data_IF_916784985745
#
_entry.id   IF_916784985745
#
_cell.length_a   1.000
_cell.length_b   1.000
_cell.length_c   1.000
_cell.angle_alpha   90.00
_cell.angle_beta   90.00
_cell.angle_gamma   90.00
#
_symmetry.space_group_name_H-M   'P 1'
#
loop_
_entity.id
_entity.type
_entity.pdbx_description
1 polymer ?
#
# COMPACT_ATOMS: atom_id res chain seq x y z
N UNK A 1 25.10 -47.14 -15.91
CA UNK A 1 24.47 -46.63 -15.88
C UNK A 1 25.15 -45.11 -15.36
N UNK A 2 25.36 -44.13 -16.33
CA UNK A 2 26.33 -43.13 -16.37
C UNK A 2 25.50 -41.53 -15.01
N UNK A 3 25.44 -41.52 -13.98
CA UNK A 3 25.24 -40.53 -13.21
C UNK A 3 25.52 -39.14 -13.67
N UNK A 4 25.67 -38.83 -14.64
CA UNK A 4 26.78 -37.40 -14.55
C UNK A 4 25.71 -36.65 -13.25
N UNK A 5 26.92 -36.34 -12.47
CA UNK A 5 26.82 -35.61 -11.53
C UNK A 5 26.87 -33.78 -12.27
N UNK A 6 25.47 -33.16 -12.41
CA UNK A 6 25.57 -32.04 -13.08
C UNK A 6 26.42 -31.35 -11.87
N UNK A 7 27.47 -30.56 -11.82
CA UNK A 7 27.64 -29.29 -11.09
C UNK A 7 26.91 -28.59 -11.39
N UNK A 8 26.05 -27.92 -10.18
CA UNK A 8 25.66 -26.79 -10.13
C UNK A 8 26.63 -25.85 -9.81
N UNK A 9 26.59 -25.11 -11.24
CA UNK A 9 27.65 -23.60 -11.48
C UNK A 9 26.31 -22.73 -10.49
N UNK A 10 27.28 -21.30 -9.36
CA UNK A 10 26.31 -20.61 -9.41
C UNK A 10 26.97 -19.16 -9.45
N UNK A 11 26.41 -18.35 -9.67
CA UNK A 11 26.51 -16.99 -9.33
C UNK A 11 26.16 -15.74 -8.60
N UNK A 12 26.32 -14.65 -8.35
CA UNK A 12 25.69 -13.78 -7.70
C UNK A 12 24.09 -13.43 -8.46
N UNK A 13 23.30 -13.63 -7.34
CA UNK A 13 21.75 -12.34 -7.86
C UNK A 13 21.84 -11.09 -8.61
N UNK A 14 21.24 -10.57 -9.59
CA UNK A 14 21.28 -9.25 -9.66
C UNK A 14 20.32 -8.23 -9.36
N UNK A 15 19.88 -8.76 -8.39
CA UNK A 15 19.48 -8.15 -7.30
C UNK A 15 19.55 -8.09 -5.83
N UNK A 16 20.73 -8.53 -5.59
CA UNK A 16 21.69 -8.01 -4.39
C UNK A 16 21.98 -6.41 -4.29
N UNK A 17 21.37 -5.96 -3.44
CA UNK A 17 22.13 -4.45 -2.84
C UNK A 17 22.67 -4.34 -1.62
N UNK A 18 23.64 -3.60 -1.35
CA UNK A 18 25.18 -4.00 -0.79
C UNK A 18 25.24 -2.93 -0.30
N UNK A 19 24.93 -2.36 0.57
CA UNK A 19 25.15 -0.38 1.65
C UNK A 19 26.37 -0.79 2.86
N UNK A 20 27.31 -0.22 2.98
CA UNK A 20 28.02 0.07 3.75
C UNK A 20 27.54 1.67 4.61
N UNK A 21 27.64 1.49 5.80
CA UNK A 21 26.92 2.52 6.43
C UNK A 21 27.64 2.21 8.10
N UNK A 22 27.98 3.66 9.01
CA UNK A 22 28.66 3.33 10.34
C UNK A 22 29.19 2.16 11.01
N UNK A 23 30.22 1.51 9.83
CA UNK A 23 30.97 0.36 10.26
C UNK A 23 30.52 -0.82 9.78
N UNK A 24 29.15 -0.99 9.27
CA UNK A 24 28.12 -2.42 8.91
C UNK A 24 28.28 -2.11 7.54
N UNK A 25 28.11 -3.45 7.36
CA UNK A 25 27.61 -4.13 5.41
C UNK A 25 26.43 -4.32 5.40
N UNK A 26 25.91 -3.86 5.07
CA UNK A 26 23.84 -4.67 5.07
C UNK A 26 24.07 -4.97 3.62
N UNK A 27 23.38 -6.06 3.99
CA UNK A 27 23.04 -6.96 2.73
C UNK A 27 21.48 -7.45 2.50
N UNK A 28 20.63 -6.88 1.25
CA UNK A 28 19.57 -6.94 0.93
C UNK A 28 19.25 -7.58 -0.48
N UNK A 29 18.77 -8.69 -0.88
CA UNK A 29 18.33 -9.33 -1.88
C UNK A 29 16.78 -8.87 -2.28
N UNK A 30 16.48 -7.71 -3.12
CA UNK A 30 15.53 -7.81 -3.17
C UNK A 30 13.81 -8.16 -4.27
N UNK A 31 14.49 -9.41 -4.66
CA UNK A 31 13.40 -10.16 -4.71
C UNK A 31 13.31 -11.40 -3.78
N UNK A 32 14.36 -11.88 -3.13
CA UNK A 32 13.73 -12.95 -2.15
C UNK A 32 13.72 -12.73 -0.40
N UNK A 33 13.86 -10.49 -0.25
CA UNK A 33 13.61 -9.85 0.63
C UNK A 33 14.14 -9.74 2.22
N UNK A 34 14.91 -11.27 1.37
CA UNK A 34 16.02 -11.83 2.65
C UNK A 34 17.21 -10.52 3.01
N UNK A 35 17.72 -10.39 4.08
CA UNK A 35 18.60 -9.39 4.22
C UNK A 35 19.11 -10.17 6.03
N UNK A 36 20.74 -9.72 5.76
CA UNK A 36 21.21 -9.44 7.12
C UNK A 36 22.40 -8.71 6.63
N UNK A 37 23.24 -8.01 8.29
CA UNK A 37 23.90 -7.35 8.32
C UNK A 37 24.99 -8.16 9.49
N UNK A 38 26.26 -6.62 8.71
CA UNK A 38 27.76 -8.11 9.31
C UNK A 38 28.47 -6.04 9.52
N UNK A 39 29.66 -6.79 9.92
CA UNK A 39 30.34 -5.38 10.38
C UNK A 39 31.55 -5.21 8.84
N UNK A 40 31.55 -4.33 8.58
CA UNK A 40 31.93 -3.71 7.45
C UNK A 40 33.44 -4.49 7.10
N UNK A 41 34.41 -4.91 8.41
CA UNK A 41 35.38 -5.51 7.75
C UNK A 41 35.24 -6.84 7.03
N UNK A 42 34.02 -7.53 8.02
CA UNK A 42 33.89 -8.70 7.66
C UNK A 42 33.00 -8.62 5.91
N UNK A 43 32.21 -7.77 5.63
CA UNK A 43 31.49 -7.58 4.08
C UNK A 43 32.81 -7.51 3.56
N UNK A 44 33.94 -6.67 3.23
CA UNK A 44 34.66 -6.59 2.38
C UNK A 44 35.66 -7.65 1.87
N UNK A 45 35.71 -8.77 3.61
CA UNK A 45 36.26 -10.10 3.07
C UNK A 45 35.18 -10.82 2.35
N UNK A 46 33.79 -11.09 2.50
CA UNK A 46 32.93 -11.71 1.84
C UNK A 46 32.78 -11.30 0.26
N UNK A 47 32.32 -9.50 0.10
CA UNK A 47 33.00 -9.50 -1.09
C UNK A 47 34.05 -9.97 -2.23
N UNK A 48 35.00 -10.03 -1.02
CA UNK A 48 36.13 -10.83 -2.13
C UNK A 48 36.17 -12.32 -1.98
N UNK A 49 35.33 -13.29 -1.32
CA UNK A 49 35.37 -14.47 -1.32
C UNK A 49 33.83 -14.82 -2.54
N UNK A 50 33.10 -13.97 -3.38
CA UNK A 50 32.55 -13.92 -3.48
C UNK A 50 32.82 -14.01 -5.28
N UNK A 51 34.09 -13.55 -5.26
CA UNK A 51 34.82 -13.59 -6.86
C UNK A 51 35.08 -15.02 -7.62
N UNK A 52 35.28 -15.78 -5.65
CA UNK A 52 34.99 -17.84 -6.53
C UNK A 52 33.85 -17.87 -5.72
N UNK A 53 32.77 -18.19 -5.87
CA UNK A 53 31.45 -18.66 -5.42
C UNK A 53 31.59 -19.96 -5.02
N UNK A 54 32.43 -20.91 -5.83
CA UNK A 54 32.50 -22.58 -5.83
C UNK A 54 33.54 -22.64 -5.17
N UNK A 55 34.10 -22.11 -4.66
CA UNK A 55 35.35 -22.33 -3.66
C UNK A 55 34.62 -21.93 -2.21
N UNK A 56 33.97 -21.19 -2.31
CA UNK A 56 33.45 -20.84 -0.84
C UNK A 56 32.57 -21.90 -0.41
N UNK A 57 31.76 -22.59 -1.48
CA UNK A 57 30.80 -23.99 -1.19
C UNK A 57 31.54 -25.07 -0.60
N UNK A 58 33.02 -25.27 -0.86
CA UNK A 58 33.94 -25.71 -0.24
C UNK A 58 34.70 -25.58 0.97
N UNK A 59 34.77 -24.27 1.03
CA UNK A 59 35.55 -23.59 2.07
C UNK A 59 34.85 -23.49 3.40
N UNK A 60 33.79 -23.62 3.12
CA UNK A 60 32.83 -22.58 3.98
C UNK A 60 30.88 -22.90 3.88
N UNK A 61 30.72 -24.06 3.65
CA UNK A 61 29.38 -24.51 3.37
C UNK A 61 28.28 -23.78 4.32
N UNK A 62 28.62 -24.05 5.40
CA UNK A 62 27.52 -23.15 6.12
C UNK A 62 27.19 -21.98 5.76
N UNK A 63 28.27 -21.19 5.52
CA UNK A 63 27.75 -19.65 4.90
C UNK A 63 27.19 -19.83 3.12
N UNK A 64 27.73 -20.73 2.40
CA UNK A 64 26.90 -20.57 1.39
C UNK A 64 25.56 -21.14 1.42
N UNK A 65 25.40 -22.12 2.75
CA UNK A 65 23.91 -22.12 2.28
C UNK A 65 23.27 -20.93 2.82
N UNK A 66 23.67 -19.91 3.84
CA UNK A 66 23.06 -18.90 4.34
C UNK A 66 22.88 -17.79 3.12
N UNK A 67 23.78 -17.97 2.14
CA UNK A 67 23.50 -16.90 1.19
C UNK A 67 22.83 -17.56 -0.26
N UNK A 68 22.55 -18.99 -0.43
CA UNK A 68 22.15 -19.72 -1.02
C UNK A 68 20.30 -19.65 -0.46
N UNK A 69 20.24 -19.76 0.51
CA UNK A 69 18.92 -19.45 1.13
C UNK A 69 18.02 -18.31 1.19
N UNK A 70 19.35 -17.36 1.42
CA UNK A 70 19.14 -16.01 1.42
C UNK A 70 18.49 -15.57 -0.50
N UNK A 71 19.18 -16.72 -0.99
CA UNK A 71 19.06 -15.71 -2.65
C UNK A 71 20.05 -14.88 -3.07
N UNK A 72 21.00 -14.71 -2.21
CA UNK A 72 22.46 -13.69 -2.10
C UNK A 72 23.09 -14.68 -3.49
N UNK A 73 23.36 -15.48 -3.33
CA UNK A 73 23.56 -16.58 -4.72
C UNK A 73 22.83 -17.47 -5.26
N UNK A 74 22.93 -17.89 -6.75
CA UNK A 74 21.99 -18.41 -7.30
C UNK A 74 22.51 -19.51 -8.25
N UNK A 75 21.26 -20.76 -8.59
CA UNK A 75 21.99 -21.79 -9.83
C UNK A 75 22.38 -20.48 -11.18
N UNK A 76 23.17 -21.19 -12.16
CA UNK A 76 23.46 -20.00 -12.83
C UNK A 76 22.86 -20.14 -13.87
N UNK A 77 21.64 -21.35 -14.27
CA UNK A 77 20.44 -21.74 -14.71
C UNK A 77 19.08 -20.63 -14.73
N UNK A 78 18.93 -20.23 -14.02
CA UNK A 78 18.09 -19.02 -13.04
C UNK A 78 17.76 -18.05 -13.33
N UNK A 79 16.89 -18.13 -14.50
CA UNK A 79 16.59 -16.66 -14.59
C UNK A 79 15.96 -15.51 -13.62
N UNK A 80 15.86 -14.94 -12.96
CA UNK A 80 15.30 -14.15 -12.21
C UNK A 80 14.74 -13.18 -13.03
N UNK A 81 15.05 -12.39 -13.75
CA UNK A 81 13.49 -11.58 -14.41
C UNK A 81 11.96 -12.63 -14.85
N UNK A 82 12.44 -13.67 -15.10
CA UNK A 82 11.59 -14.49 -15.50
C UNK A 82 10.43 -14.84 -14.54
N UNK A 83 11.31 -14.64 -13.23
CA UNK A 83 10.57 -15.43 -12.29
C UNK A 83 9.71 -13.30 -11.64
N UNK A 84 10.60 -13.05 -11.98
CA UNK A 84 9.56 -11.15 -11.39
C UNK A 84 8.82 -11.08 -12.94
N UNK A 85 8.41 -11.23 -13.55
CA UNK A 85 7.70 -11.19 -14.62
C UNK A 85 6.59 -11.96 -14.24
N UNK A 86 6.82 -13.31 -14.06
CA UNK A 86 5.58 -14.18 -13.27
C UNK A 86 4.84 -13.82 -12.45
N UNK A 87 5.79 -13.59 -11.29
CA UNK A 87 4.86 -12.31 -9.92
C UNK A 87 4.29 -11.45 -10.51
N UNK A 88 4.67 -10.48 -11.47
CA UNK A 88 3.69 -9.26 -11.45
C UNK A 88 2.29 -9.98 -12.54
N UNK A 89 2.85 -10.99 -13.48
CA UNK A 89 1.51 -11.76 -14.06
C UNK A 89 0.78 -12.13 -13.15
N UNK A 90 0.85 -12.77 -12.06
CA UNK A 90 0.10 -13.26 -11.24
C UNK A 90 -0.62 -12.46 -10.31
N UNK A 91 -0.17 -11.38 -9.70
CA UNK A 91 -0.60 -10.29 -9.07
C UNK A 91 -1.56 -9.30 -10.20
N UNK A 92 -1.21 -8.92 -10.98
CA UNK A 92 -2.07 -8.52 -12.26
C UNK A 92 -3.24 -9.01 -12.90
N UNK A 93 -3.38 -10.78 -12.35
CA UNK A 93 -4.22 -11.46 -13.26
C UNK A 93 -5.35 -11.96 -12.18
N UNK A 94 -5.04 -11.77 -11.05
CA UNK A 94 -5.65 -12.38 -9.75
C UNK A 94 -7.06 -11.86 -9.79
N UNK A 95 -7.64 -13.42 -9.40
CA UNK A 95 -8.86 -13.10 -9.14
C UNK A 95 -9.70 -12.50 -8.33
N UNK A 96 -8.98 -12.07 -7.28
CA UNK A 96 -9.70 -10.87 -6.46
C UNK A 96 -10.16 -9.64 -7.29
N UNK A 97 -11.26 -9.10 -7.33
CA UNK A 97 -11.87 -7.97 -7.94
C UNK A 97 -12.42 -6.98 -6.82
N UNK A 98 -11.19 -5.82 -7.16
CA UNK A 98 -11.50 -4.59 -6.40
C UNK A 98 -12.38 -3.51 -7.41
N UNK A 99 -13.83 -3.71 -6.65
CA UNK A 99 -14.71 -2.21 -7.13
C UNK A 99 -14.75 -1.27 -6.31
N UNK A 100 -14.12 0.17 -6.49
CA UNK A 100 -13.98 0.99 -6.21
C UNK A 100 -15.42 2.02 -6.12
N UNK A 101 -16.27 2.64 -5.66
CA UNK A 101 -16.96 3.26 -5.47
C UNK A 101 -17.33 4.77 -5.12
N UNK A 102 -17.04 5.65 -5.98
CA UNK A 102 -17.36 7.32 -5.65
C UNK A 102 -18.91 7.80 -5.60
N UNK A 103 -19.74 7.57 -4.54
CA UNK A 103 -20.81 7.73 -4.47
C UNK A 103 -21.07 9.55 -4.88
N UNK A 104 -19.94 10.43 -4.47
CA UNK A 104 -19.90 11.76 -4.75
C UNK A 104 -18.83 12.15 -4.93
N UNK A 105 -18.50 13.66 -5.59
CA UNK A 105 -17.29 14.43 -5.14
C UNK A 105 -17.51 15.21 -4.34
N UNK A 106 -18.87 15.43 -3.64
CA UNK A 106 -19.08 16.29 -2.86
C UNK A 106 -18.36 15.98 -1.33
N UNK A 107 -17.55 17.23 -1.11
CA UNK A 107 -16.95 16.92 0.53
C UNK A 107 -17.41 18.00 1.64
N UNK A 108 -17.64 17.47 2.70
CA UNK A 108 -17.96 18.70 3.80
C UNK A 108 -16.96 19.36 4.11
N UNK A 109 -15.53 18.69 3.75
CA UNK A 109 -14.08 19.58 3.76
C UNK A 109 -13.66 20.15 2.26
N UNK A 110 -12.96 21.30 2.66
CA UNK A 110 -12.28 22.11 1.26
C UNK A 110 -11.01 21.83 1.63
N UNK A 111 -10.35 20.85 2.02
CA UNK A 111 -8.47 20.96 2.32
C UNK A 111 -7.97 20.80 0.86
N UNK A 112 -7.07 22.23 1.02
CA UNK A 112 -6.35 23.09 -0.19
C UNK A 112 -5.41 22.01 -1.11
N UNK A 113 -5.05 20.96 -0.46
CA UNK A 113 -4.17 20.01 -0.67
C UNK A 113 -4.92 18.71 -1.98
N UNK A 114 -6.20 18.82 -1.84
CA UNK A 114 -7.13 18.11 -2.01
C UNK A 114 -7.01 18.09 -3.66
N UNK A 115 -6.70 16.49 -4.49
CA UNK A 115 -6.89 16.73 -5.64
C UNK A 115 -7.92 16.24 -6.08
N UNK A 116 -8.68 16.33 -5.44
CA UNK A 116 -10.07 16.17 -6.32
C UNK A 116 -11.14 17.28 -6.35
N UNK A 117 -11.45 17.79 -7.14
CA UNK A 117 -12.72 18.93 -7.65
C UNK A 117 -13.86 18.67 -6.44
N UNK A 118 -14.13 19.31 -5.58
CA UNK A 118 -15.38 19.08 -4.90
C UNK A 118 -16.53 19.68 -5.64
N UNK A 119 -16.98 18.73 -6.63
CA UNK A 119 -18.26 18.74 -7.45
C UNK A 119 -19.51 18.55 -6.36
N UNK A 120 -20.39 19.35 -6.66
CA UNK A 120 -21.89 18.81 -6.06
C UNK A 120 -22.29 17.73 -6.85
N UNK A 121 -22.43 16.88 -6.33
CA UNK A 121 -22.92 15.26 -7.20
C UNK A 121 -23.44 14.63 -6.05
N UNK A 122 -24.34 13.42 -6.77
CA UNK A 122 -24.56 12.29 -5.92
C UNK A 122 -24.95 11.20 -7.36
N UNK A 123 -24.58 9.67 -6.73
CA UNK A 123 -24.75 8.87 -7.70
C UNK A 123 -26.17 8.75 -7.82
N UNK A 124 -27.04 8.40 -9.15
CA UNK A 124 -28.26 8.35 -9.78
C UNK A 124 -28.51 7.13 -9.18
N UNK A 125 -30.11 6.81 -8.89
CA UNK A 125 -30.17 5.64 -8.74
C UNK A 125 -29.90 4.40 -10.08
N UNK A 126 -30.43 5.16 -11.19
CA UNK A 126 -29.72 4.23 -12.31
C UNK A 126 -28.64 3.84 -12.05
N UNK A 127 -27.69 4.73 -11.42
CA UNK A 127 -26.01 4.23 -11.85
C UNK A 127 -25.86 3.08 -10.47
N UNK A 128 -26.64 3.56 -9.49
CA UNK A 128 -26.35 2.11 -8.38
C UNK A 128 -27.16 0.85 -8.90
N UNK A 129 -28.25 1.09 -9.83
CA UNK A 129 -28.51 0.10 -10.40
C UNK A 129 -28.14 -0.78 -11.68
N UNK A 130 -27.04 -0.17 -11.81
CA UNK A 130 -25.99 -0.60 -13.08
C UNK A 130 -24.78 -0.93 -12.33
N UNK A 131 -24.51 -1.00 -11.40
CA UNK A 131 -23.76 -1.44 -10.18
C UNK A 131 -23.74 -2.74 -9.51
N UNK A 132 -25.69 -2.97 -9.42
CA UNK A 132 -25.78 -3.75 -8.66
C UNK A 132 -25.94 -5.45 -10.10
N UNK A 133 -25.94 -4.64 -11.20
CA UNK A 133 -26.17 -6.10 -12.52
C UNK A 133 -24.36 -5.65 -12.54
N UNK A 134 -23.34 -5.48 -12.59
CA UNK A 134 -22.18 -5.19 -12.74
C UNK A 134 -21.82 -6.44 -11.51
N UNK A 135 -21.89 -6.50 -10.17
CA UNK A 135 -21.90 -6.94 -9.90
C UNK A 135 -22.57 -8.70 -9.77
N UNK A 136 -23.85 -8.67 -10.59
CA UNK A 136 -24.36 -9.69 -11.02
C UNK A 136 -23.54 -10.59 -12.11
N UNK A 137 -23.10 -9.13 -12.87
CA UNK A 137 -22.40 -9.98 -14.20
C UNK A 137 -20.84 -10.61 -13.90
N UNK A 138 -20.65 -10.24 -12.75
CA UNK A 138 -19.24 -10.81 -12.66
C UNK A 138 -19.42 -11.92 -11.29
N UNK A 139 -20.47 -11.99 -10.82
CA UNK A 139 -20.56 -13.57 -10.23
C UNK A 139 -21.22 -14.63 -11.32
N UNK A 140 -22.14 -14.04 -11.82
CA UNK A 140 -22.83 -15.29 -12.99
C UNK A 140 -21.85 -16.21 -14.32
N UNK A 141 -20.10 -14.85 -14.04
CA UNK A 141 -19.17 -15.47 -15.04
C UNK A 141 -18.23 -16.43 -14.13
N UNK A 142 -18.62 -16.85 -12.61
CA UNK A 142 -17.64 -17.07 -11.85
C UNK A 142 -15.95 -17.09 -12.33
N UNK A 143 -15.80 -15.92 -12.53
CA UNK A 143 -14.62 -15.39 -13.03
C UNK A 143 -14.13 -14.90 -11.47
N UNK A 144 -14.23 -14.50 -10.54
CA UNK A 144 -13.92 -13.76 -8.85
C UNK A 144 -13.85 -14.78 -7.94
N UNK A 145 -12.95 -14.76 -6.95
CA UNK A 145 -13.04 -15.85 -5.75
C UNK A 145 -13.05 -14.92 -4.99
N UNK A 146 -12.67 -13.34 -5.05
CA UNK A 146 -13.02 -12.67 -3.41
C UNK A 146 -13.82 -11.07 -4.54
N UNK A 147 -15.12 -11.08 -3.85
CA UNK A 147 -15.18 -9.32 -4.00
C UNK A 147 -15.13 -7.95 -3.12
N UNK A 148 -14.10 -7.02 -2.99
CA UNK A 148 -13.50 -5.84 -2.56
C UNK A 148 -13.87 -4.98 -3.06
N UNK A 149 -15.21 -4.04 -2.07
CA UNK A 149 -15.95 -3.20 -1.89
C UNK A 149 -15.34 -2.28 -1.14
N UNK A 150 -14.60 -0.79 -2.29
CA UNK A 150 -14.29 0.22 -1.72
C UNK A 150 -14.91 1.48 -1.73
N UNK A 151 -15.17 1.87 -0.89
CA UNK A 151 -16.05 3.55 -0.90
C UNK A 151 -14.80 4.61 -0.59
N UNK A 152 -14.79 5.53 -1.61
CA UNK A 152 -14.21 6.58 -2.32
C UNK A 152 -14.98 7.64 -2.46
N UNK A 153 -14.33 8.84 -2.95
CA UNK A 153 -14.43 10.10 -3.27
C UNK A 153 -14.27 11.57 -2.55
N UNK A 154 -15.05 12.45 -2.92
CA UNK A 154 -15.29 13.68 -1.83
C UNK A 154 -15.29 12.91 -0.51
N UNK A 155 -16.32 12.97 0.44
CA UNK A 155 -16.69 12.33 1.39
C UNK A 155 -17.68 11.31 1.20
N UNK A 156 -17.33 10.28 0.71
CA UNK A 156 -18.65 9.29 0.82
C UNK A 156 -19.59 8.56 1.66
N UNK A 157 -19.20 8.74 3.36
CA UNK A 157 -20.31 8.73 4.40
C UNK A 157 -21.02 9.50 4.49
N UNK A 158 -21.45 10.88 3.84
CA UNK A 158 -22.18 11.61 3.34
C UNK A 158 -23.81 10.88 2.78
N UNK A 159 -23.42 9.84 2.57
CA UNK A 159 -24.32 8.94 1.82
C UNK A 159 -24.79 7.76 2.34
N UNK A 160 -24.13 7.44 3.23
CA UNK A 160 -24.15 6.05 3.78
C UNK A 160 -25.31 5.47 4.00
N UNK A 161 -26.50 5.93 4.15
CA UNK A 161 -28.12 5.23 4.54
C UNK A 161 -28.37 5.10 2.75
N UNK A 162 -28.22 6.17 1.89
CA UNK A 162 -29.01 6.18 0.61
C UNK A 162 -28.44 5.54 -0.29
N UNK A 163 -26.68 4.73 -0.34
CA UNK A 163 -26.13 4.52 -1.48
C UNK A 163 -25.13 3.27 -0.52
N UNK A 164 -24.40 4.13 0.55
CA UNK A 164 -23.44 2.87 0.82
C UNK A 164 -24.26 1.82 1.00
N UNK A 165 -24.94 1.91 2.60
CA UNK A 165 -25.34 0.51 3.11
C UNK A 165 -26.41 -0.03 2.08
N UNK A 166 -27.27 0.28 1.28
CA UNK A 166 -28.08 -0.66 0.26
C UNK A 166 -27.47 -1.41 -0.77
N UNK A 167 -26.22 -0.98 -1.19
CA UNK A 167 -25.30 -1.16 -2.23
C UNK A 167 -24.51 -2.49 -1.44
N UNK A 168 -24.01 -1.73 -0.59
CA UNK A 168 -23.06 -2.83 0.34
C UNK A 168 -23.94 -3.93 0.73
N UNK A 169 -25.15 -4.02 1.18
CA UNK A 169 -26.01 -5.11 1.93
C UNK A 169 -26.12 -6.23 0.15
N UNK A 170 -26.77 -5.19 -0.90
CA UNK A 170 -26.81 -6.19 -2.15
C UNK A 170 -25.73 -7.46 -2.22
N UNK A 171 -24.45 -6.19 -2.54
CA UNK A 171 -23.00 -7.04 -3.00
C UNK A 171 -22.27 -8.26 -1.68
N UNK A 172 -22.76 -7.98 -0.77
CA UNK A 172 -22.54 -9.07 0.19
C UNK A 172 -23.57 -10.15 -0.07
N UNK A 173 -24.92 -10.02 0.08
CA UNK A 173 -25.94 -11.09 -0.16
C UNK A 173 -25.87 -12.11 -1.21
N UNK A 174 -25.04 -11.42 -2.74
CA UNK A 174 -24.93 -11.76 -3.98
C UNK A 174 -23.71 -12.37 -3.90
N UNK A 175 -22.83 -11.76 -3.41
CA UNK A 175 -21.42 -12.63 -3.03
C UNK A 175 -21.47 -13.99 -2.01
N UNK A 176 -22.52 -14.58 -0.98
CA UNK A 176 -22.86 -15.26 -0.21
C UNK A 176 -23.25 -16.12 -1.20
N UNK A 177 -24.56 -15.95 -1.53
CA UNK A 177 -25.19 -16.74 -2.56
C UNK A 177 -24.47 -17.59 -3.22
N UNK A 178 -22.96 -16.51 -3.96
CA UNK A 178 -22.23 -17.50 -5.35
C UNK A 178 -21.20 -18.19 -4.72
N UNK A 179 -21.03 -17.98 -3.54
CA UNK A 179 -19.99 -18.73 -2.63
C UNK A 179 -18.80 -17.68 -2.64
N UNK A 180 -18.93 -16.54 -3.20
CA UNK A 180 -17.36 -16.00 -3.42
C UNK A 180 -17.45 -14.87 -2.42
N UNK A 181 -16.16 -14.77 -1.56
CA UNK A 181 -15.70 -14.04 -0.79
C UNK A 181 -15.93 -12.39 -0.50
N UNK A 182 -16.56 -12.30 0.28
CA UNK A 182 -16.71 -10.86 0.64
C UNK A 182 -15.93 -9.74 1.36
N UNK A 183 -16.19 -8.49 1.43
CA UNK A 183 -15.95 -7.87 2.10
C UNK A 183 -15.65 -6.14 1.52
N UNK A 184 -15.60 -5.33 2.67
CA UNK A 184 -15.48 -3.60 2.25
C UNK A 184 -14.37 -2.73 3.12
N UNK A 185 -14.09 -1.86 2.06
CA UNK A 185 -13.04 -1.05 3.10
C UNK A 185 -13.49 0.97 2.31
N UNK A 186 -12.92 1.18 3.06
CA UNK A 186 -13.47 2.99 2.98
C UNK A 186 -12.42 4.35 3.35
N UNK A 187 -12.02 4.87 1.99
CA UNK A 187 -11.36 6.21 2.22
C UNK A 187 -12.50 7.15 2.69
N UNK A 188 -12.32 7.90 3.76
CA UNK A 188 -13.36 8.75 4.40
C UNK A 188 -12.55 10.04 5.18
N UNK A 189 -12.73 10.90 5.72
CA UNK A 189 -12.14 11.94 6.55
C UNK A 189 -12.81 11.77 7.77
N UNK A 190 -13.26 10.86 8.16
CA UNK A 190 -13.53 10.19 9.28
C UNK A 190 -15.28 11.31 10.15
N UNK A 191 -15.65 12.03 9.90
CA UNK A 191 -16.32 13.11 10.18
C UNK A 191 -17.74 12.46 10.46
N UNK A 192 -18.28 12.09 9.41
CA UNK A 192 -19.41 10.87 9.54
C UNK A 192 -19.41 9.45 9.94
N UNK A 193 -18.73 9.06 10.81
CA UNK A 193 -18.46 7.91 11.39
C UNK A 193 -19.44 7.66 12.75
N UNK A 194 -20.59 8.65 12.71
CA UNK A 194 -21.24 8.69 13.91
C UNK A 194 -21.47 7.00 14.96
N UNK A 195 -22.52 6.86 15.66
CA UNK A 195 -22.55 5.60 16.32
C UNK A 195 -23.86 5.15 16.04
N UNK A 196 -24.38 5.40 15.54
CA UNK A 196 -25.00 4.49 14.20
C UNK A 196 -24.39 4.09 12.91
N UNK A 197 -23.62 4.79 12.78
CA UNK A 197 -23.35 4.25 11.21
C UNK A 197 -22.00 3.28 11.68
N UNK A 198 -21.20 3.55 13.01
CA UNK A 198 -20.27 2.70 13.43
C UNK A 198 -20.88 0.96 13.75
N UNK A 199 -22.42 1.04 14.51
CA UNK A 199 -22.61 0.14 14.87
C UNK A 199 -22.86 -0.98 13.50
N UNK A 200 -23.01 -0.58 12.51
CA UNK A 200 -23.95 -1.13 11.17
C UNK A 200 -22.29 -2.16 10.32
N UNK A 201 -21.08 -1.13 10.85
CA UNK A 201 -19.60 -1.75 9.61
C UNK A 201 -19.51 -3.05 9.81
N UNK A 202 -19.76 -3.86 11.25
CA UNK A 202 -19.81 -5.36 11.31
C UNK A 202 -20.42 -6.34 9.91
N UNK A 203 -21.52 -6.12 10.39
CA UNK A 203 -22.64 -6.52 10.03
C UNK A 203 -22.53 -6.28 8.01
N UNK A 204 -22.32 -5.31 7.74
CA UNK A 204 -21.76 -4.65 6.03
C UNK A 204 -20.37 -5.22 5.80
N UNK A 205 -19.40 -6.23 6.58
CA UNK A 205 -18.36 -6.46 6.24
C UNK A 205 -17.29 -5.07 6.05
N UNK A 206 -17.34 -4.44 6.55
CA UNK A 206 -15.68 -3.30 6.69
C UNK A 206 -14.73 -3.77 7.52
N UNK A 207 -13.97 -4.28 6.84
CA UNK A 207 -12.52 -4.44 7.40
C UNK A 207 -11.53 -3.35 7.83
N UNK A 208 -11.23 -2.97 6.89
CA UNK A 208 -10.17 -1.09 6.65
C UNK A 208 -10.84 0.05 6.58
N UNK A 209 -10.49 0.86 7.24
CA UNK A 209 -10.39 2.67 7.06
C UNK A 209 -9.30 2.74 6.41
N UNK A 210 -9.24 3.99 5.29
CA UNK A 210 -8.54 5.12 5.89
C UNK A 210 -8.60 6.49 6.26
N UNK A 211 -8.27 6.64 7.14
CA UNK A 211 -8.46 7.97 7.21
C UNK A 211 -7.47 8.98 7.64
N UNK A 212 -7.68 10.17 6.56
CA UNK A 212 -6.85 11.16 6.71
C UNK A 212 -6.48 12.30 8.26
N UNK A 213 -5.80 12.46 9.20
CA UNK A 213 -5.44 13.79 9.93
C UNK A 213 -4.81 14.62 8.89
N UNK A 214 -4.26 16.39 9.52
CA UNK A 214 -3.45 17.04 9.30
C UNK A 214 -2.86 17.47 9.92
N UNK A 215 -1.70 16.71 10.53
CA UNK A 215 -0.79 17.01 11.11
C UNK A 215 -1.25 17.07 12.49
N UNK A 216 -1.18 18.00 13.63
CA UNK A 216 -1.28 18.09 14.39
C UNK A 216 -3.24 18.85 14.64
N UNK A 217 -3.57 18.96 16.39
CA UNK A 217 -4.86 19.65 15.83
C UNK A 217 -5.25 20.93 15.60
N UNK A 218 -4.09 22.01 15.45
CA UNK A 218 -4.14 23.11 15.49
C UNK A 218 -4.35 23.38 13.74
N UNK A 219 -3.78 22.81 13.16
CA UNK A 219 -3.36 22.92 11.15
C UNK A 219 -4.44 21.82 11.16
N UNK A 220 -4.69 21.02 11.71
CA UNK A 220 -5.74 20.07 11.11
C UNK A 220 -7.40 20.69 11.27
N UNK A 221 -7.23 21.03 12.00
CA UNK A 221 -8.97 22.51 12.42
C UNK A 221 -9.09 23.71 11.62
N UNK A 222 -7.93 24.04 10.99
CA UNK A 222 -7.18 24.95 10.04
C UNK A 222 -8.04 24.53 8.55
N UNK A 223 -7.47 23.33 8.19
CA UNK A 223 -7.58 22.57 7.06
C UNK A 223 -9.19 21.99 7.00
N UNK A 224 -9.55 21.42 7.98
CA UNK A 224 -11.08 20.72 8.16
C UNK A 224 -11.64 21.89 8.93
N UNK A 225 -12.22 22.21 8.58
CA UNK A 225 -13.08 23.03 9.42
C UNK A 225 -14.02 23.09 8.86
N UNK A 226 -15.54 22.37 9.80
CA UNK A 226 -16.80 22.41 9.98
C UNK A 226 -17.88 23.44 10.88
N UNK A 227 -18.69 24.28 10.09
CA UNK A 227 -19.48 25.12 11.04
C UNK A 227 -20.15 24.23 11.86
N UNK A 228 -19.90 24.64 13.04
CA UNK A 228 -20.50 24.02 14.50
C UNK A 228 -20.19 23.06 15.26
N UNK A 229 -18.79 22.66 14.15
CA UNK A 229 -17.96 21.31 15.21
C UNK A 229 -16.75 22.43 15.65
N UNK A 230 -16.48 22.38 17.06
CA UNK A 230 -15.49 23.29 17.52
C UNK A 230 -13.81 22.54 17.25
N UNK A 231 -13.86 21.41 17.09
CA UNK A 231 -12.73 20.92 16.88
C UNK A 231 -13.30 19.80 16.09
N UNK A 232 -12.41 19.57 14.23
CA UNK A 232 -12.64 18.53 13.43
C UNK A 232 -11.99 17.57 13.92
N UNK A 233 -10.34 17.83 14.18
CA UNK A 233 -9.15 16.78 15.00
C UNK A 233 -10.03 16.03 16.14
N UNK A 234 -11.04 16.31 17.75
CA UNK A 234 -11.35 15.91 18.50
C UNK A 234 -12.75 15.29 17.62
N UNK A 235 -13.23 15.41 16.80
CA UNK A 235 -14.72 14.83 16.29
C UNK A 235 -14.18 13.18 15.96
N UNK A 236 -13.15 13.92 14.68
CA UNK A 236 -12.72 12.69 13.99
C UNK A 236 -12.32 11.40 14.79
N UNK A 237 -11.46 12.00 16.06
CA UNK A 237 -10.51 10.98 16.65
C UNK A 237 -11.58 10.18 17.50
N UNK A 238 -12.56 10.85 18.33
CA UNK A 238 -14.07 10.21 18.78
C UNK A 238 -14.13 8.98 18.06
N UNK A 239 -14.48 9.40 17.28
CA UNK A 239 -15.42 8.44 16.00
C UNK A 239 -14.34 7.15 15.60
N UNK A 240 -12.86 7.49 15.47
CA UNK A 240 -12.05 6.26 15.64
C UNK A 240 -11.94 5.29 16.51
N UNK A 241 -12.32 6.14 17.71
CA UNK A 241 -11.70 5.18 18.98
C UNK A 241 -13.56 4.59 19.26
N UNK A 242 -14.54 5.23 18.87
CA UNK A 242 -16.15 4.39 18.77
C UNK A 242 -15.96 3.21 17.79
N UNK A 243 -15.45 3.30 16.71
CA UNK A 243 -15.49 2.65 15.94
C UNK A 243 -14.70 1.55 16.08
N UNK A 244 -13.59 1.50 16.89
CA UNK A 244 -12.24 0.11 16.87
C UNK A 244 -13.37 -0.35 18.32
N UNK A 245 -13.69 0.07 19.06
CA UNK A 245 -14.14 -0.22 20.20
C UNK A 245 -15.88 -1.25 19.47
N UNK A 246 -16.61 -0.91 18.62
CA UNK A 246 -17.39 -1.30 18.31
C UNK A 246 -17.12 -2.81 17.21
N UNK A 247 -16.21 -2.53 16.54
CA UNK A 247 -15.63 -4.03 15.83
C UNK A 247 -14.18 -4.15 16.03
N UNK A 248 -13.62 -5.42 16.22
CA UNK A 248 -12.51 -5.69 16.68
C UNK A 248 -11.93 -6.47 15.33
N UNK A 249 -12.80 -6.96 14.24
CA UNK A 249 -12.57 -6.72 12.47
C UNK A 249 -11.65 -5.77 11.80
N UNK A 250 -11.81 -4.61 12.15
CA UNK A 250 -11.89 -3.31 11.68
C UNK A 250 -10.15 -2.80 11.82
N UNK A 251 -8.87 -2.68 10.56
CA UNK A 251 -7.80 -2.38 10.86
C UNK A 251 -8.00 -0.59 10.15
N UNK A 252 -7.36 0.07 11.07
CA UNK A 252 -7.39 1.57 10.54
C UNK A 252 -6.34 1.85 9.70
N UNK A 253 -6.19 2.34 8.76
CA UNK A 253 -4.82 3.14 8.58
C UNK A 253 -5.03 4.61 8.26
N UNK A 254 -4.29 4.88 9.32
CA UNK A 254 -4.46 5.95 9.63
C UNK A 254 -3.73 7.42 9.28
N UNK A 255 -3.53 7.86 8.13
CA UNK A 255 -2.78 8.93 7.28
C UNK A 255 -2.84 10.06 8.34
N UNK A 256 -1.12 10.62 8.20
CA UNK A 256 -1.01 11.42 8.57
C UNK A 256 -0.51 12.64 7.84
N UNK A 257 -1.54 13.83 7.29
CA UNK A 257 -0.29 14.12 6.26
C UNK A 257 0.49 15.35 6.88
N UNK A 258 1.13 16.19 6.27
CA UNK A 258 2.10 17.48 6.99
C UNK A 258 2.81 17.72 5.65
N UNK A 259 2.80 19.25 6.07
CA UNK A 259 3.62 20.41 5.42
C UNK A 259 5.45 19.99 6.45
N UNK A 260 5.69 20.34 5.54
CA UNK A 260 7.71 20.81 5.38
C UNK A 260 7.55 21.39 7.72
N UNK A 261 8.32 20.72 8.38
CA UNK A 261 8.65 21.16 9.73
C UNK A 261 7.25 21.36 10.14
N UNK A 262 6.48 21.11 9.83
CA UNK A 262 5.21 21.29 10.50
C UNK A 262 4.48 20.49 11.81
N UNK A 263 4.82 18.98 11.46
CA UNK A 263 4.38 18.00 12.25
C UNK A 263 5.45 18.24 13.46
N UNK A 264 5.27 17.85 14.16
CA UNK A 264 6.20 17.62 15.97
C UNK A 264 5.23 16.56 16.65
N UNK A 265 6.61 15.82 17.50
CA UNK A 265 5.67 14.78 18.38
C UNK A 265 4.99 15.20 19.36
N UNK A 266 4.16 16.06 19.34
CA UNK A 266 3.05 16.84 20.09
C UNK A 266 1.58 16.14 19.82
N UNK A 267 1.75 15.53 18.06
CA UNK A 267 0.70 14.77 17.84
C UNK A 267 0.38 13.11 18.54
N UNK A 268 0.75 12.56 18.97
CA UNK A 268 1.06 11.57 19.85
C UNK A 268 0.50 11.54 21.11
N UNK A 269 0.64 12.60 21.76
CA UNK A 269 -0.14 13.19 22.94
C UNK A 269 -1.46 13.42 22.60
N UNK A 270 -1.49 14.40 21.64
CA UNK A 270 -2.95 14.54 21.31
C UNK A 270 -4.18 13.59 20.67
N UNK A 271 -3.35 12.49 19.78
CA UNK A 271 -4.17 11.54 19.65
C UNK A 271 -4.18 10.70 20.96
N UNK A 272 -3.70 10.15 21.80
CA UNK A 272 -4.04 9.38 22.71
C UNK A 272 -4.57 10.22 23.77
N UNK A 273 -5.12 11.64 23.62
CA UNK A 273 -6.03 11.95 24.71
C UNK A 273 -7.57 11.07 23.91
N UNK A 274 -8.07 10.48 22.69
CA UNK A 274 -8.47 10.16 22.51
C UNK A 274 -8.53 8.40 21.79
N UNK A 275 -7.91 8.05 21.77
CA UNK A 275 -7.39 6.42 21.27
C UNK A 275 -6.92 5.91 22.47
N UNK A 276 -7.60 4.92 22.75
CA UNK A 276 -7.56 4.33 24.18
C UNK A 276 -6.37 3.22 23.81
N UNK A 277 -5.56 2.70 24.66
CA UNK A 277 -4.37 1.46 24.76
C UNK A 277 -4.92 0.67 23.74
N UNK A 278 -5.71 -0.04 24.15
CA UNK A 278 -6.21 -1.62 23.48
C UNK A 278 -6.91 -1.55 22.32
N UNK A 279 -6.79 -0.42 21.62
CA UNK A 279 -7.16 -0.50 20.33
C UNK A 279 -6.01 0.20 19.24
N UNK A 280 -4.90 0.48 19.75
CA UNK A 280 -4.06 1.25 19.48
C UNK A 280 -3.07 0.09 18.48
N UNK A 281 -3.33 -1.32 18.68
CA UNK A 281 -2.64 -2.12 17.31
C UNK A 281 -3.23 -2.44 16.71
N UNK A 282 -4.13 -2.25 16.20
CA UNK A 282 -5.24 -1.96 14.99
C UNK A 282 -5.12 -0.69 14.36
N UNK A 283 -4.24 -0.06 15.10
CA UNK A 283 -4.21 1.30 13.90
C UNK A 283 -2.76 1.78 13.63
N UNK A 284 -2.43 1.67 11.59
CA UNK A 284 -1.42 1.79 11.13
C UNK A 284 -1.07 3.27 10.67
N UNK A 285 -0.05 3.75 11.48
CA UNK A 285 0.39 5.05 10.71
C UNK A 285 1.28 5.05 10.06
N UNK A 286 0.73 5.97 9.09
CA UNK A 286 1.31 6.13 7.88
C UNK A 286 1.89 7.64 7.80
N UNK A 287 2.64 8.54 8.10
CA UNK A 287 3.13 9.86 7.48
C UNK A 287 2.93 9.96 6.06
N UNK A 288 2.36 10.54 5.78
CA UNK A 288 2.82 11.30 4.12
C UNK A 288 2.77 12.90 4.12
N UNK A 289 3.88 13.28 2.99
CA UNK A 289 3.63 14.53 3.27
C UNK A 289 3.13 15.29 1.85
N UNK A 290 2.58 16.53 1.93
CA UNK A 290 1.30 17.13 0.89
C UNK A 290 2.14 17.17 -0.49
N UNK A 291 1.63 16.51 -1.47
CA UNK A 291 2.28 16.59 -3.17
C UNK A 291 2.09 17.47 -3.57
N UNK A 292 1.83 18.90 -2.84
CA UNK A 292 2.04 19.72 -3.35
C UNK A 292 3.18 20.76 -2.79
N UNK A 293 4.10 20.31 -2.27
CA UNK A 293 5.18 20.37 -1.40
C UNK A 293 6.42 20.17 -2.11
N UNK A 294 7.74 20.54 -2.03
CA UNK A 294 8.65 20.43 -2.80
C UNK A 294 9.32 19.45 -1.57
N UNK A 295 10.41 18.32 -2.40
CA UNK A 295 11.48 16.98 -1.40
C UNK A 295 11.85 18.11 -0.35
N UNK A 296 12.07 17.89 0.78
CA UNK A 296 13.42 18.00 1.74
C UNK A 296 13.92 16.67 2.32
N UNK A 297 14.63 16.37 2.11
CA UNK A 297 16.20 15.39 2.25
C UNK A 297 15.67 15.30 4.20
N UNK A 298 15.93 17.00 4.73
CA UNK A 298 16.10 16.62 6.33
C UNK A 298 14.74 16.65 7.06
N UNK A 299 13.69 16.44 6.68
CA UNK A 299 12.49 16.28 7.31
C UNK A 299 12.31 14.37 7.70
N UNK A 300 12.81 13.99 6.86
CA UNK A 300 12.82 12.36 6.90
C UNK A 300 13.06 11.65 8.56
N UNK A 301 14.47 12.42 8.88
CA UNK A 301 14.85 11.61 10.22
C UNK A 301 13.69 12.21 11.26
N UNK A 302 13.20 13.55 11.69
CA UNK A 302 12.07 14.04 12.22
C UNK A 302 11.07 13.21 12.11
N UNK A 303 10.38 12.37 10.95
CA UNK A 303 9.50 11.57 10.64
C UNK A 303 9.83 9.89 10.95
N UNK A 304 10.67 9.29 11.00
CA UNK A 304 11.59 8.01 11.65
C UNK A 304 11.42 8.12 13.60
N UNK A 305 11.86 9.27 13.83
CA UNK A 305 11.66 9.30 15.35
C UNK A 305 10.27 9.79 15.81
N UNK A 306 9.24 10.12 14.92
CA UNK A 306 7.86 10.51 15.04
C UNK A 306 7.32 8.81 15.21
N UNK A 307 7.54 8.11 14.04
CA UNK A 307 6.85 6.93 13.71
C UNK A 307 7.63 5.52 14.95
N UNK A 308 9.05 5.81 15.59
CA UNK A 308 9.52 5.10 16.55
C UNK A 308 8.68 5.72 18.32
N UNK A 309 8.22 6.76 18.14
CA UNK A 309 7.47 7.25 19.48
C UNK A 309 5.73 6.21 19.31
N UNK A 310 5.16 6.41 18.32
CA UNK A 310 4.01 5.87 18.07
C UNK A 310 4.06 4.29 17.71
N UNK A 311 5.05 3.63 17.52
CA UNK A 311 5.53 1.94 17.69
C UNK A 311 5.54 1.90 19.14
N UNK A 312 5.92 2.41 20.07
CA UNK A 312 6.60 2.78 21.66
C UNK A 312 4.75 3.45 22.53
N UNK A 313 4.22 3.71 21.74
CA UNK A 313 2.75 4.09 22.31
C UNK A 313 1.40 2.63 22.24
N UNK A 314 2.19 1.79 21.26
CA UNK A 314 1.62 0.44 20.82
C UNK A 314 0.76 0.61 19.55
N UNK A 315 1.16 1.70 18.64
CA UNK A 315 0.55 1.62 17.59
C UNK A 315 1.34 0.50 16.09
N UNK A 316 0.58 0.23 15.26
CA UNK A 316 1.54 -0.48 13.80
C UNK A 316 1.86 0.75 12.91
N UNK A 317 3.34 0.19 12.87
CA UNK A 317 4.07 1.65 12.01
C UNK A 317 4.66 1.04 10.89
N UNK A 318 4.39 1.32 9.40
CA UNK A 318 4.74 1.01 8.81
C UNK A 318 6.28 1.77 7.99
N UNK A 319 7.04 1.51 8.49
CA UNK A 319 8.38 1.44 8.23
C UNK A 319 9.18 1.63 6.51
N UNK A 320 8.18 0.25 6.07
CA UNK A 320 8.64 0.27 4.42
C UNK A 320 7.62 -0.38 3.92
N UNK A 321 6.83 0.31 2.98
CA UNK A 321 6.19 -0.96 2.29
C UNK A 321 6.47 -1.40 1.31
N UNK A 322 7.71 -1.11 0.20
CA UNK A 322 8.38 -2.09 -0.78
C UNK A 322 9.06 -3.09 -0.44
N UNK A 323 9.32 -3.01 1.37
CA UNK A 323 10.35 -4.77 1.46
C UNK A 323 9.20 -5.54 2.03
N UNK A 324 8.02 -5.02 2.19
CA UNK A 324 6.97 -6.32 2.79
C UNK A 324 6.19 -7.07 1.53
N UNK A 325 5.98 -6.30 1.00
CA UNK A 325 4.98 -6.77 -0.40
C UNK A 325 5.57 -6.77 -2.01
N UNK A 326 4.89 -7.77 -2.96
CA UNK A 326 5.44 -7.52 -4.15
C UNK A 326 4.08 -7.05 -4.66
N UNK A 327 3.55 -5.45 -4.38
CA UNK A 327 2.50 -5.36 -4.82
C UNK A 327 2.53 -3.82 -5.64
N UNK A 328 2.23 -5.00 -7.26
CA UNK A 328 2.03 -3.84 -8.30
C UNK A 328 0.90 -2.65 -7.78
N UNK A 329 0.91 -1.38 -8.92
CA UNK A 329 0.01 -0.49 -8.97
C UNK A 329 -1.33 -1.23 -8.87
N UNK A 330 -2.61 -0.75 -7.89
CA UNK A 330 -3.69 -1.32 -8.20
C UNK A 330 -4.61 -1.22 -9.50
N UNK A 331 -3.58 -0.08 -10.14
CA UNK A 331 -4.53 0.75 -11.69
C UNK A 331 -4.01 -0.82 -12.63
N UNK A 332 -2.51 -1.34 -12.35
CA UNK A 332 -2.65 -2.40 -13.31
C UNK A 332 -3.35 -3.71 -13.05
N UNK A 333 -3.93 -4.00 -12.01
CA UNK A 333 -4.90 -5.06 -11.81
C UNK A 333 -5.43 -5.31 -12.77
N UNK A 334 -5.87 -6.26 -13.36
CA UNK A 334 -7.35 -6.75 -14.52
C UNK A 334 -8.27 -6.27 -13.93
N UNK A 335 -8.08 -6.94 -12.53
CA UNK A 335 -9.57 -6.79 -12.05
C UNK A 335 -9.76 -5.39 -11.06
N UNK A 336 -9.50 -4.27 -11.03
CA UNK A 336 -9.64 -3.30 -10.62
C UNK A 336 -10.49 -2.32 -11.22
N UNK A 337 -11.74 -1.24 -11.27
CA UNK A 337 -12.29 -0.78 -11.83
C UNK A 337 -12.80 0.62 -10.69
N UNK A 338 -12.69 1.93 -10.96
CA UNK A 338 -13.54 2.93 -10.21
C UNK A 338 -14.58 3.47 -10.70
N UNK A 339 -15.53 3.48 -10.61
CA UNK A 339 -16.92 4.25 -11.16
C UNK A 339 -17.47 5.34 -10.35
N UNK A 340 -17.43 6.49 -10.28
CA UNK A 340 -17.40 7.36 -10.16
C UNK A 340 -19.32 7.55 -9.93
N UNK A 341 -19.73 8.84 -9.96
CA UNK A 341 -21.14 9.30 -9.49
C UNK A 341 -22.43 9.00 -10.50
N UNK A 342 -21.49 8.91 -11.37
CA UNK A 342 -22.03 9.49 -13.09
C UNK A 342 -21.99 8.23 -14.04
N UNK A 343 -21.59 6.86 -13.62
CA UNK A 343 -21.37 5.98 -14.00
C UNK A 343 -19.66 5.96 -14.82
N UNK A 344 -19.07 7.19 -14.98
CA UNK A 344 -17.96 7.02 -15.53
C UNK A 344 -16.48 6.17 -14.95
N UNK A 345 -16.27 5.36 -15.14
CA UNK A 345 -15.32 4.26 -15.29
C UNK A 345 -13.99 4.69 -15.44
N UNK A 346 -12.83 4.91 -14.56
CA UNK A 346 -11.19 5.01 -14.31
C UNK A 346 -10.35 3.69 -14.21
N UNK A 347 -9.40 3.33 -14.10
CA UNK A 347 -8.48 2.89 -13.47
C UNK A 347 -7.44 3.47 -12.50
N UNK A 348 -7.65 4.77 -12.41
CA UNK A 348 -6.49 5.67 -11.49
C UNK A 348 -7.61 7.06 -10.39
N UNK A 349 -7.78 6.58 -9.22
CA UNK A 349 -8.69 7.67 -8.72
C UNK A 349 -7.98 9.38 -8.27
N UNK A 350 -6.59 9.25 -8.61
CA UNK A 350 -6.16 10.26 -9.00
C UNK A 350 -5.67 10.87 -10.07
N UNK A 351 -6.34 10.79 -10.73
CA UNK A 351 -6.47 11.51 -12.54
C UNK A 351 -7.77 12.01 -12.54
N UNK A 352 -6.95 13.14 -13.58
CA UNK A 352 -7.84 14.13 -13.99
C UNK A 352 -9.23 13.65 -14.66
N UNK A 353 -8.91 12.43 -15.61
CA UNK A 353 -10.42 11.26 -16.34
C UNK A 353 -11.28 11.64 -15.39
N UNK A 354 -11.31 11.48 -14.03
CA UNK A 354 -12.50 11.86 -13.37
C UNK A 354 -13.88 12.67 -13.25
N UNK A 355 -12.84 13.99 -14.09
CA UNK A 355 -13.85 15.55 -14.52
C UNK A 355 -13.87 15.13 -15.87
N UNK A 356 -13.29 14.76 -16.72
CA UNK A 356 -13.58 14.51 -18.64
C UNK A 356 -14.83 14.65 -18.88
N UNK A 357 -15.29 15.08 -19.57
CA UNK A 357 -16.37 14.93 -20.65
C UNK A 357 -16.52 13.92 -21.18
N UNK A 358 -14.91 13.21 -21.70
CA UNK A 358 -14.76 11.83 -22.16
C UNK A 358 -14.40 10.99 -21.37
N UNK A 359 -15.25 10.18 -21.17
CA UNK A 359 -14.97 9.31 -19.81
C UNK A 359 -14.24 8.06 -20.78
N UNK A 360 -13.00 7.70 -19.92
CA UNK A 360 -12.32 6.56 -20.14
C UNK A 360 -12.82 5.44 -20.24
N UNK A 361 -14.12 5.22 -19.34
CA UNK A 361 -14.72 3.87 -19.32
C UNK A 361 -15.93 3.87 -18.92
N UNK A 362 -17.40 3.51 -19.02
CA UNK A 362 -18.69 3.52 -19.01
C UNK A 362 -19.30 2.33 -18.62
N UNK A 363 -20.12 2.68 -17.47
CA UNK A 363 -20.69 1.36 -17.20
C UNK A 363 -21.96 1.60 -17.78
N UNK A 364 -22.49 0.39 -18.29
CA UNK A 364 -23.48 0.17 -18.89
C UNK A 364 -24.63 0.14 -18.07
N UNK A 365 -25.81 -0.11 -18.97
CA UNK A 365 -26.89 -0.25 -18.26
C UNK A 365 -27.63 -1.54 -18.42
N UNK A 366 -26.60 -2.61 -18.95
CA UNK A 366 -26.91 -4.20 -18.50
C UNK A 366 -25.64 -4.61 -17.58
N UNK A 367 -24.79 -3.61 -17.14
CA UNK A 367 -23.66 -3.74 -16.38
C UNK A 367 -22.37 -4.47 -16.52
N UNK A 368 -22.35 -4.26 -17.92
CA UNK A 368 -21.00 -4.30 -18.27
C UNK A 368 -20.24 -2.81 -18.80
N UNK A 369 -18.57 -3.02 -18.60
CA UNK A 369 -18.00 -1.77 -18.73
C UNK A 369 -17.37 -2.02 -20.31
N UNK A 370 -17.84 -0.54 -20.67
CA UNK A 370 -17.19 -0.32 -22.20
C UNK A 370 -16.15 0.41 -21.86
N UNK A 371 -14.45 0.04 -22.69
CA UNK A 371 -12.91 1.14 -22.37
C UNK A 371 -13.18 1.79 -23.55
N UNK A 372 -13.11 2.78 -23.84
CA UNK A 372 -12.78 3.77 -25.01
C UNK A 372 -11.34 3.71 -24.99
N UNK A 373 -11.00 3.13 -26.50
CA UNK A 373 -9.10 2.87 -27.18
C UNK A 373 -8.26 1.86 -26.29
N UNK A 374 -9.19 0.90 -25.87
CA UNK A 374 -8.49 0.03 -24.88
C UNK A 374 -7.86 0.88 -23.53
N UNK A 375 -8.61 1.96 -23.40
CA UNK A 375 -7.76 2.36 -21.86
C UNK A 375 -7.45 1.88 -21.11
N UNK A 376 -8.02 0.71 -20.61
CA UNK A 376 -7.64 -0.10 -19.84
C UNK A 376 -5.98 -0.85 -19.59
N UNK A 377 -5.79 -1.08 -21.17
CA UNK A 377 -4.59 -1.76 -21.54
C UNK A 377 -3.33 -0.62 -21.27
N UNK A 378 -3.73 0.86 -21.09
CA UNK A 378 -2.85 1.53 -20.93
C UNK A 378 -2.37 1.76 -19.62
N UNK A 379 -2.65 0.88 -18.87
CA UNK A 379 -2.53 1.24 -17.20
C UNK A 379 -1.46 0.17 -17.39
N UNK A 380 -1.55 -0.98 -18.29
CA UNK A 380 -1.02 -2.05 -17.88
C UNK A 380 0.57 -1.63 -17.68
N UNK A 381 1.87 -2.46 -16.47
CA UNK A 381 3.01 -2.26 -15.95
C UNK A 381 3.86 -2.30 -17.30
N UNK A 382 4.65 -1.29 -17.69
CA UNK A 382 5.92 -1.07 -18.60
C UNK A 382 6.58 -1.00 -18.15
N UNK A 383 7.05 -1.67 -16.91
CA UNK A 383 8.68 -1.50 -16.61
C UNK A 383 9.61 -3.07 -17.33
N UNK A 384 9.02 -3.48 -17.65
CA UNK A 384 9.64 -4.94 -18.22
C UNK A 384 10.03 -4.22 -20.17
N UNK A 385 9.73 -2.90 -20.45
CA UNK A 385 9.27 -2.36 -21.49
C UNK A 385 11.20 -1.28 -21.39
N UNK A 386 11.33 -1.01 -20.13
CA UNK A 386 12.07 0.24 -19.74
C UNK A 386 13.26 -0.40 -19.38
N UNK A 387 14.29 -0.08 -20.01
CA UNK A 387 15.80 -0.79 -20.38
C UNK A 387 16.26 -0.46 -19.01
N UNK A 388 15.97 0.99 -18.01
CA UNK A 388 16.56 1.55 -17.07
C UNK A 388 15.92 0.31 -15.57
N UNK A 389 14.60 0.05 -15.77
CA UNK A 389 14.32 -0.51 -15.12
C UNK A 389 14.73 -2.23 -14.94
N UNK A 390 14.30 -2.68 -16.18
CA UNK A 390 15.14 -3.67 -16.54
C UNK A 390 16.55 -4.01 -16.01
N UNK A 391 17.37 -3.65 -16.24
CA UNK A 391 18.79 -3.00 -14.74
C UNK A 391 19.07 -3.00 -13.64
N UNK A 392 17.74 -2.51 -13.10
CA UNK A 392 17.61 -1.85 -12.04
C UNK A 392 17.68 -3.09 -10.98
N UNK A 393 18.21 -3.03 -9.64
CA UNK A 393 18.15 -4.18 -8.38
C UNK A 393 17.25 -3.89 -7.73
N UNK A 394 16.16 -2.62 -8.12
CA UNK A 394 15.04 -2.30 -7.35
C UNK A 394 13.79 -2.77 -7.88
N UNK A 395 13.66 -3.53 -8.89
CA UNK A 395 12.68 -4.20 -9.82
C UNK A 395 11.93 -5.05 -9.11
N UNK A 396 12.11 -6.26 -8.39
CA UNK A 396 11.11 -6.83 -7.26
C UNK A 396 10.97 -6.11 -6.33
N UNK A 397 10.72 -5.19 -5.97
CA UNK A 397 10.32 -4.47 -4.83
C UNK A 397 9.42 -2.98 -5.15
N UNK A 398 10.13 -2.22 -6.13
CA UNK A 398 9.58 -0.90 -7.05
C UNK A 398 8.78 -1.33 -7.54
N UNK A 399 8.78 -2.49 -8.69
CA UNK A 399 7.46 -2.67 -10.28
C UNK A 399 7.80 -1.87 -11.04
N UNK A 400 8.72 -0.77 -11.12
CA UNK A 400 8.73 0.78 -11.76
C UNK A 400 7.84 1.72 -11.45
N UNK A 401 7.07 1.93 -12.84
CA UNK A 401 6.58 3.21 -13.29
C UNK A 401 5.67 3.58 -12.62
N UNK A 402 5.27 4.91 -12.01
CA UNK A 402 3.82 5.21 -12.38
C UNK A 402 2.75 5.10 -13.43
N UNK A 403 1.81 3.80 -13.36
CA UNK A 403 1.36 3.56 -15.03
C UNK A 403 0.22 5.35 -15.39
N UNK A 404 -0.49 6.16 -14.32
CA UNK A 404 -0.80 7.71 -14.77
C UNK A 404 0.38 8.01 -15.50
N UNK A 405 1.39 8.40 -14.83
CA UNK A 405 2.66 9.35 -15.39
C UNK A 405 3.24 9.03 -16.52
N UNK A 406 3.20 7.55 -16.67
CA UNK A 406 3.83 7.14 -18.17
C UNK A 406 3.06 7.41 -19.22
N UNK A 407 1.40 7.20 -18.81
CA UNK A 407 0.49 7.77 -19.95
C UNK A 407 0.62 8.91 -20.63
N UNK A 408 0.75 9.83 -19.24
CA UNK A 408 1.03 11.23 -19.51
C UNK A 408 2.58 11.68 -20.56
N UNK A 409 2.82 10.93 -20.68
CA UNK A 409 4.53 10.99 -21.33
C UNK A 409 5.54 11.13 -19.83
N UNK A 410 5.64 10.62 -18.52
CA UNK A 410 6.40 10.90 -18.17
C UNK A 410 7.49 9.56 -17.58
N UNK A 411 8.31 9.93 -18.02
CA UNK A 411 9.36 8.74 -18.10
C UNK A 411 10.47 8.66 -16.42
N UNK A 412 10.33 9.34 -15.77
CA UNK A 412 10.95 9.97 -14.43
C UNK A 412 10.82 8.33 -13.94
N UNK A 413 11.87 8.20 -12.42
CA UNK A 413 12.24 6.74 -11.90
C UNK A 413 10.99 7.62 -10.44
N UNK A 414 10.45 6.68 -9.75
CA UNK A 414 9.61 6.84 -8.88
C UNK A 414 10.42 7.12 -7.75
N UNK A 415 11.50 6.65 -7.47
CA UNK A 415 12.78 7.34 -6.64
C UNK A 415 13.13 8.71 -6.61
N UNK A 416 12.81 9.54 -7.95
CA UNK A 416 13.26 10.75 -7.52
C UNK A 416 12.27 11.99 -7.14
N UNK A 417 10.69 10.92 -6.65
CA UNK A 417 9.57 11.59 -5.90
C UNK A 417 9.81 10.97 -4.29
N UNK A 418 10.52 10.47 -4.16
CA UNK A 418 10.64 10.34 -2.63
C UNK A 418 11.18 10.96 -1.82
N UNK A 419 10.63 11.37 -0.57
CA UNK A 419 11.28 12.69 0.30
C UNK A 419 12.04 11.60 0.74
N UNK A 420 13.06 10.70 0.56
CA UNK A 420 14.24 9.82 1.33
C UNK A 420 14.60 8.87 0.34
N UNK A 421 16.22 8.64 0.82
CA UNK A 421 16.43 7.85 -0.53
C UNK A 421 16.31 6.45 0.44
N UNK A 422 16.40 5.96 -1.08
CA UNK A 422 16.21 4.13 -0.48
C UNK A 422 17.06 3.04 0.31
N UNK A 423 18.04 3.34 -0.08
CA UNK A 423 19.40 3.23 0.99
C UNK A 423 18.96 3.80 2.64
N UNK A 424 18.89 4.86 3.02
CA UNK A 424 18.30 5.10 4.34
C UNK A 424 17.75 4.80 5.03
N UNK A 425 16.31 4.60 4.12
CA UNK A 425 15.20 2.87 5.10
C UNK A 425 15.53 2.32 4.74
N UNK A 426 16.23 1.60 3.87
CA UNK A 426 16.58 0.19 4.29
C UNK A 426 17.09 -0.12 5.14
N UNK A 427 18.27 0.77 5.38
CA UNK A 427 19.14 0.74 6.89
C UNK A 427 18.32 0.57 8.21
N UNK A 428 17.80 1.57 7.67
CA UNK A 428 16.85 2.18 8.91
C UNK A 428 15.86 0.57 9.36
N UNK A 429 14.93 0.61 7.94
CA UNK A 429 14.55 -1.05 8.28
C UNK A 429 15.15 -2.26 8.65
N UNK A 430 16.35 -2.43 8.29
CA UNK A 430 17.29 -3.23 8.53
C UNK A 430 17.71 -3.34 10.23
N UNK A 431 18.04 -1.98 10.77
CA UNK A 431 18.49 -1.77 12.01
C UNK A 431 17.27 -1.99 13.18
N UNK A 432 16.18 -1.59 12.82
CA UNK A 432 14.77 -1.83 13.60
C UNK A 432 14.73 -3.39 13.92
N UNK A 433 14.57 -4.00 12.82
CA UNK A 433 14.80 -5.94 12.74
C UNK A 433 15.30 -6.39 13.90
N UNK A 434 16.75 -5.71 13.46
CA UNK A 434 17.82 -6.12 14.85
C UNK A 434 17.68 -6.15 15.95
N UNK A 435 17.39 -4.68 16.68
CA UNK A 435 17.32 -4.09 17.50
C UNK A 435 15.41 -4.83 18.23
N UNK A 436 14.65 -4.82 17.37
CA UNK A 436 13.38 -5.79 17.72
C UNK A 436 13.44 -6.59 18.53
N UNK A 437 14.26 -7.93 17.57
CA UNK A 437 14.09 -8.97 17.72
C UNK A 437 15.32 -9.25 19.31
N UNK A 438 16.35 -8.21 19.79
CA UNK A 438 16.91 -8.09 20.69
C UNK A 438 15.84 -8.45 21.70
N UNK A 439 14.79 -7.66 22.27
CA UNK A 439 14.16 -7.66 23.11
C UNK A 439 12.94 -8.50 23.01
N UNK A 440 13.25 -9.51 22.15
CA UNK A 440 12.05 -10.37 22.02
C UNK A 440 12.27 -12.19 22.86
N UNK A 441 13.48 -11.79 23.07
CA UNK A 441 13.99 -13.44 24.14
C UNK A 441 15.21 -13.57 23.19
N UNK A 442 16.33 -13.26 24.78
CA UNK A 442 17.33 -13.63 24.47
C UNK A 442 17.69 -15.68 23.96
N UNK A 443 18.36 -15.39 22.75
CA UNK A 443 18.63 -16.67 22.37
C UNK A 443 19.93 -17.06 23.03
N UNK A 444 20.69 -17.22 23.60
CA UNK A 444 22.13 -17.57 24.36
C UNK A 444 22.46 -18.16 23.29
N UNK A 445 23.43 -17.88 22.15
CA UNK A 445 24.14 -18.73 21.27
C UNK A 445 25.66 -19.30 21.70
N UNK A 446 25.55 -19.24 23.16
CA UNK A 446 26.60 -19.99 23.74
C UNK A 446 26.23 -21.55 24.42
N UNK A 447 25.96 -22.14 23.27
CA UNK A 447 25.92 -23.57 23.49
C UNK A 447 26.48 -24.48 22.24
N UNK A 448 27.83 -24.78 21.81
CA UNK A 448 28.29 -25.79 20.75
C UNK A 448 29.23 -25.71 20.10
N UNK A 449 30.24 -26.51 21.03
CA UNK A 449 31.50 -26.38 20.72
C UNK A 449 31.92 -27.48 19.44
#
# INVERSE_FOLDING_TARGET
MNDKFHFIMYKLSNYNIIISNKGYSYWFNSLTRKFFRITEALGRKLEKLLDDINNIKNTYPSFFSILENGGFIIPTEIDELSIIRQKNQEAIQSKNYYLMVLPTLNCNFKCWYCIQNHIPSIMSENVVTNIKKHIDYLLERNEIELLHLDWFGGEPFMYFDKIIKPLTLYAKEKCENAGVQFFCGATTNGYFLTQDVVGQLDALKFLQFQITLDGQREEHDKVKYQKGCPSAFNHVLRNINNMLHASDSIILFLRINYEHNKITNDIVSQINEFITPDVRNRIKITPRKVWQETVDKDSFHNILELMDLFSANGYMVERWHPISSFIPCYANKKNYVAINFNGAVVKCTACDDLYSKEFPGILKDNGTIEWRDDFDKKYQCKSFENERCLNCKRLPVCMGLCPKDHILGHTYCKETMLDYRFEDSLINYIDHEYHGNSDAGGCDSSRGG
#
